data_IF_749331072328
#
_entry.id   IF_749331072328
#
_cell.length_a   1.000
_cell.length_b   1.000
_cell.length_c   1.000
_cell.angle_alpha   90.00
_cell.angle_beta   90.00
_cell.angle_gamma   90.00
#
_symmetry.space_group_name_H-M   'P 1'
#
loop_
_entity.id
_entity.type
_entity.pdbx_description
1 polymer ?
#
# COMPACT_ATOMS: atom_id res chain seq x y z
N UNK A 1 -2.44 -13.52 -11.33
CA UNK A 1 -2.80 -12.26 -11.68
C UNK A 1 -3.80 -11.89 -11.12
N UNK A 2 -3.47 -10.40 -10.59
CA UNK A 2 -4.79 -9.01 -10.16
C UNK A 2 -4.50 -7.97 -10.35
N UNK A 3 -5.76 -7.35 -10.31
CA UNK A 3 -5.65 -5.83 -11.07
C UNK A 3 -4.45 -4.95 -10.41
N UNK A 4 -3.98 -4.22 -11.05
CA UNK A 4 -2.82 -3.20 -10.85
C UNK A 4 -3.10 -2.02 -9.58
N UNK A 5 -1.88 -1.77 -8.90
CA UNK A 5 -2.68 -1.38 -7.77
C UNK A 5 -1.82 0.30 -8.23
N UNK A 6 -0.76 0.01 -8.81
CA UNK A 6 -0.03 1.42 -9.37
C UNK A 6 -1.12 2.51 -10.45
N UNK A 7 -1.60 1.44 -11.17
CA UNK A 7 -2.59 1.97 -12.04
C UNK A 7 -3.74 1.00 -12.30
N UNK A 8 -4.53 1.71 -11.58
CA UNK A 8 -5.54 0.54 -11.63
C UNK A 8 -6.82 0.59 -12.42
N UNK A 9 -6.59 -0.87 -13.04
CA UNK A 9 -7.94 -0.92 -14.31
C UNK A 9 -7.20 -0.50 -15.85
N UNK A 10 -5.92 -0.21 -15.53
CA UNK A 10 -5.00 0.08 -17.25
C UNK A 10 -3.57 -1.14 -16.77
N UNK A 11 -3.34 -1.56 -15.37
CA UNK A 11 -2.31 -2.33 -15.39
C UNK A 11 -2.75 -3.27 -14.56
N UNK A 12 -2.18 -4.74 -14.32
CA UNK A 12 -2.61 -5.96 -13.48
C UNK A 12 -0.96 -6.74 -13.17
N UNK A 13 -1.13 -7.07 -12.12
CA UNK A 13 0.12 -7.62 -11.39
C UNK A 13 0.18 -8.98 -11.84
N UNK A 14 1.63 -9.29 -11.97
CA UNK A 14 1.76 -10.72 -12.34
C UNK A 14 3.32 -10.85 -11.79
N UNK A 15 2.53 -11.74 -10.79
CA UNK A 15 3.65 -12.96 -9.89
C UNK A 15 3.30 -13.88 -9.49
N UNK A 16 4.50 -14.95 -9.52
CA UNK A 16 4.88 -16.27 -8.48
C UNK A 16 4.29 -16.47 -7.13
N UNK A 17 3.08 -17.25 -6.84
CA UNK A 17 2.82 -17.16 -5.48
C UNK A 17 2.19 -16.34 -4.77
N UNK A 18 1.69 -15.07 -5.32
CA UNK A 18 1.29 -13.88 -4.68
C UNK A 18 0.80 -13.09 -5.60
N UNK A 19 0.47 -11.85 -4.58
CA UNK A 19 0.13 -10.77 -5.14
C UNK A 19 0.59 -9.15 -4.43
N UNK A 20 0.99 -9.58 -3.34
CA UNK A 20 1.59 -8.58 -1.95
C UNK A 20 3.32 -8.91 -2.18
N UNK A 21 4.16 -8.91 -0.77
CA UNK A 21 5.24 -8.65 -0.92
C UNK A 21 5.66 -10.33 -0.88
N UNK A 22 4.47 -11.67 -0.84
CA UNK A 22 5.03 -12.91 -0.22
C UNK A 22 5.40 -13.36 -1.63
N UNK A 23 5.11 -12.88 -2.80
CA UNK A 23 5.04 -13.07 -4.25
C UNK A 23 6.24 -13.09 -4.77
N UNK A 24 7.11 -13.87 -5.78
CA UNK A 24 8.44 -13.39 -6.61
C UNK A 24 8.13 -12.91 -7.67
N UNK A 25 8.29 -11.41 -7.78
CA UNK A 25 7.32 -10.71 -9.20
C UNK A 25 8.79 -10.59 -10.15
N UNK A 26 10.42 -11.43 -9.92
CA UNK A 26 11.33 -11.97 -11.29
C UNK A 26 11.71 -10.10 -10.90
N UNK A 27 12.16 -9.63 -9.99
CA UNK A 27 12.61 -8.15 -10.18
C UNK A 27 13.87 -7.75 -9.02
N UNK A 28 14.86 -8.62 -8.73
CA UNK A 28 15.75 -8.89 -7.73
C UNK A 28 16.84 -7.65 -8.33
N UNK A 29 16.57 -7.52 -9.82
CA UNK A 29 17.60 -6.54 -10.65
C UNK A 29 16.89 -6.38 -11.85
N UNK A 30 16.69 -4.67 -12.09
CA UNK A 30 16.07 -4.04 -12.72
C UNK A 30 16.45 -3.18 -13.52
N UNK A 31 15.79 -2.31 -14.69
CA UNK A 31 16.45 -1.15 -14.97
C UNK A 31 15.69 0.01 -14.53
N UNK A 32 15.75 0.96 -15.08
CA UNK A 32 15.10 2.73 -14.52
C UNK A 32 14.48 2.75 -15.33
N UNK A 33 13.85 2.07 -16.57
CA UNK A 33 13.20 2.60 -17.74
C UNK A 33 11.44 2.48 -17.35
N UNK A 34 11.57 1.08 -16.72
CA UNK A 34 9.47 0.52 -16.40
C UNK A 34 9.40 1.77 -15.77
N UNK A 35 9.68 2.19 -14.63
CA UNK A 35 8.97 3.21 -13.94
C UNK A 35 8.81 4.52 -14.58
N UNK A 36 9.51 5.12 -15.55
CA UNK A 36 9.34 5.71 -16.28
C UNK A 36 7.71 5.49 -16.97
N UNK A 37 7.69 4.34 -17.61
CA UNK A 37 6.51 4.20 -18.19
C UNK A 37 4.83 4.64 -17.38
N UNK A 38 5.34 4.59 -16.05
CA UNK A 38 4.09 5.16 -15.10
C UNK A 38 3.76 6.61 -15.41
N UNK A 39 4.68 7.32 -15.33
CA UNK A 39 4.33 8.55 -15.56
C UNK A 39 4.16 9.43 -14.15
N UNK A 40 4.89 8.60 -13.07
CA UNK A 40 4.19 9.46 -11.73
C UNK A 40 5.62 9.80 -11.00
N UNK A 41 5.48 10.97 -10.44
CA UNK A 41 6.30 11.50 -9.85
C UNK A 41 6.56 11.35 -8.37
N UNK A 42 7.68 10.87 -7.70
CA UNK A 42 7.99 10.67 -6.48
C UNK A 42 7.76 12.11 -5.59
N UNK A 43 6.45 12.40 -5.39
CA UNK A 43 6.82 13.90 -4.79
C UNK A 43 7.97 13.38 -3.42
N UNK A 44 8.49 14.72 -3.05
CA UNK A 44 9.19 15.07 -2.08
C UNK A 44 8.66 14.75 -0.46
N UNK A 45 9.41 13.76 0.31
CA UNK A 45 8.81 13.45 1.29
C UNK A 45 8.34 15.31 2.20
N UNK A 46 7.19 14.87 2.65
CA UNK A 46 6.50 16.12 3.24
C UNK A 46 5.72 15.70 4.74
N UNK A 47 5.91 15.86 5.73
CA UNK A 47 5.56 15.22 7.43
C UNK A 47 4.67 16.33 7.60
N UNK A 48 3.96 17.40 6.98
CA UNK A 48 3.46 18.79 7.41
C UNK A 48 1.95 18.38 7.87
N UNK A 49 1.22 17.35 7.80
CA UNK A 49 -0.47 17.01 8.20
C UNK A 49 0.13 16.67 9.74
N UNK A 50 -1.62 16.49 10.08
CA UNK A 50 -2.09 16.40 11.69
C UNK A 50 -2.38 14.62 11.54
N UNK A 51 -2.58 14.27 10.64
CA UNK A 51 -3.85 13.42 10.72
C UNK A 51 -2.52 11.80 10.53
N UNK A 52 -2.52 10.64 11.84
CA UNK A 52 -2.37 9.44 11.33
C UNK A 52 -3.41 9.12 10.62
N UNK A 53 -3.47 8.37 9.62
CA UNK A 53 -4.58 7.62 8.84
C UNK A 53 -4.54 6.13 8.77
N UNK A 54 -5.13 5.42 9.23
CA UNK A 54 -5.03 4.12 9.05
C UNK A 54 -6.53 3.68 8.14
N UNK A 55 -5.19 3.21 6.79
CA UNK A 55 -6.31 2.32 5.63
C UNK A 55 -6.18 0.78 5.92
N UNK A 56 -7.28 0.35 6.39
CA UNK A 56 -7.87 -0.95 6.28
C UNK A 56 -8.08 -1.89 4.84
N UNK A 57 -7.91 -3.41 5.11
CA UNK A 57 -8.51 -3.99 4.15
C UNK A 57 -9.78 -4.92 4.08
N UNK A 58 -9.69 -5.62 3.16
CA UNK A 58 -10.88 -6.86 3.10
C UNK A 58 -10.94 -7.60 3.73
N UNK A 59 -12.04 -8.08 4.96
CA UNK A 59 -11.25 -9.04 5.48
C UNK A 59 -11.23 -10.88 5.02
N UNK A 60 -12.13 -10.36 3.80
CA UNK A 60 -12.13 -11.46 3.21
C UNK A 60 -10.64 -12.07 2.28
N UNK A 61 -9.95 -11.16 2.28
CA UNK A 61 -9.16 -11.16 1.49
C UNK A 61 -8.03 -12.17 1.82
N UNK A 62 -7.65 -13.12 0.82
CA UNK A 62 -6.47 -13.94 1.12
C UNK A 62 -5.23 -13.14 1.38
N UNK A 63 -4.59 -11.88 1.55
CA UNK A 63 -3.84 -10.78 1.78
C UNK A 63 -4.00 -10.52 3.65
N UNK A 64 -5.10 -10.78 4.12
CA UNK A 64 -5.57 -10.70 5.35
C UNK A 64 -6.17 -12.46 6.09
N UNK A 65 -5.55 -13.27 5.03
CA UNK A 65 -6.33 -14.85 6.18
C UNK A 65 -5.50 -15.24 7.21
N UNK A 66 -4.52 -14.91 7.62
CA UNK A 66 -3.67 -14.84 8.81
C UNK A 66 -4.33 -13.47 9.85
N UNK A 67 -4.66 -12.54 9.45
CA UNK A 67 -5.19 -11.54 9.98
C UNK A 67 -6.30 -11.35 11.41
N UNK A 68 -6.53 -10.82 12.63
CA UNK A 68 -7.36 -10.77 13.05
C UNK A 68 -8.23 -9.83 12.10
N UNK A 69 -9.64 -9.28 12.97
CA UNK A 69 -10.69 -9.23 12.23
C UNK A 69 -10.29 -7.78 11.87
N UNK A 70 -10.95 -7.22 11.19
CA UNK A 70 -10.85 -6.01 11.06
C UNK A 70 -10.70 -4.81 12.07
N UNK A 71 -11.91 -4.96 12.86
CA UNK A 71 -12.62 -4.11 14.14
C UNK A 71 -11.22 -4.03 15.24
N UNK A 72 -10.74 -5.37 15.38
CA UNK A 72 -9.76 -6.16 16.52
C UNK A 72 -8.44 -5.34 15.87
N UNK A 73 -7.99 -5.05 14.65
CA UNK A 73 -6.85 -5.19 13.81
C UNK A 73 -6.40 -3.37 14.39
N UNK A 74 -8.17 -2.52 13.98
CA UNK A 74 -7.94 -1.37 14.02
C UNK A 74 -7.81 -1.17 15.55
N UNK A 75 -8.43 -1.54 16.57
CA UNK A 75 -8.46 -1.51 17.89
C UNK A 75 -7.03 -1.68 18.15
N UNK A 76 -6.25 -2.24 18.00
CA UNK A 76 -5.26 -2.53 18.40
C UNK A 76 -3.83 -1.38 17.62
N UNK A 77 -4.24 -1.45 16.19
CA UNK A 77 -3.27 -0.52 15.95
C UNK A 77 -3.34 1.22 16.56
N UNK A 78 -4.85 1.54 16.84
CA UNK A 78 -4.63 2.57 17.36
C UNK A 78 -4.34 2.68 18.87
N UNK A 79 -4.19 1.44 19.66
CA UNK A 79 -3.61 1.64 20.83
C UNK A 79 -2.32 1.24 21.35
N UNK A 80 -1.45 0.85 20.11
CA UNK A 80 0.08 0.55 19.81
C UNK A 80 0.17 2.56 19.69
N UNK A 81 -0.40 2.86 18.66
CA UNK A 81 -0.29 4.37 17.79
C UNK A 81 -0.45 5.47 19.50
N UNK A 82 -1.07 5.02 20.20
CA UNK A 82 -1.35 6.18 21.03
C UNK A 82 -0.11 5.82 22.60
N UNK A 83 0.10 4.85 22.45
CA UNK A 83 1.76 4.88 23.36
C UNK A 83 2.82 5.80 22.83
N UNK A 84 3.02 6.61 22.04
CA UNK A 84 3.87 7.40 20.96
C UNK A 84 3.07 8.67 20.51
N UNK A 85 1.76 8.61 20.56
CA UNK A 85 1.31 10.31 20.04
C UNK A 85 -0.10 10.38 20.20
N UNK A 86 -0.56 11.55 20.84
CA UNK A 86 -1.89 12.12 20.78
C UNK A 86 -2.51 12.54 19.56
N UNK A 87 -1.95 12.71 18.39
CA UNK A 87 -2.18 12.98 17.00
C UNK A 87 -3.43 12.28 16.70
N UNK A 88 -4.00 13.30 16.01
CA UNK A 88 -5.28 12.92 15.36
C UNK A 88 -5.46 11.79 14.57
N UNK A 89 -6.49 10.53 14.73
CA UNK A 89 -6.47 9.51 14.23
C UNK A 89 -7.63 9.33 13.57
N UNK A 90 -7.45 9.02 11.94
CA UNK A 90 -8.67 8.57 10.93
C UNK A 90 -8.65 6.99 10.22
N UNK A 91 -9.56 6.36 11.06
CA UNK A 91 -9.73 5.47 10.42
C UNK A 91 -10.56 5.04 9.38
N UNK A 92 -9.65 4.65 8.26
CA UNK A 92 -10.63 4.49 6.58
C UNK A 92 -10.68 3.06 6.12
N UNK A 93 -11.68 2.09 6.69
CA UNK A 93 -12.29 1.09 6.07
C UNK A 93 -11.93 0.47 4.90
N UNK A 94 -11.95 -0.59 4.25
CA UNK A 94 -11.95 -0.72 3.14
C UNK A 94 -13.34 -0.55 2.76
N UNK A 95 -13.59 0.55 1.02
CA UNK A 95 -15.04 0.45 0.46
C UNK A 95 -15.92 -0.34 0.39
N UNK A 96 -15.37 -1.88 0.50
CA UNK A 96 -16.13 -3.04 0.25
C UNK A 96 -16.43 -4.22 1.61
N UNK A 97 -15.60 -3.30 2.54
CA UNK A 97 -15.87 -4.10 3.45
C UNK A 97 -16.42 -3.16 5.08
N UNK A 98 -17.48 -3.59 4.97
CA UNK A 98 -18.65 -3.05 6.10
C UNK A 98 -17.57 -3.51 7.89
N UNK A 99 -17.05 -2.72 8.35
CA UNK A 99 -16.55 -2.56 9.73
C UNK A 99 -17.14 -0.93 10.12
N UNK A 100 -17.56 -1.84 11.70
CA UNK A 100 -18.00 -1.02 12.79
C UNK A 100 -16.99 -0.95 13.90
N UNK A 101 -16.75 0.26 14.21
CA UNK A 101 -15.41 0.32 15.75
C UNK A 101 -16.49 1.32 16.03
N UNK A 102 -16.28 1.32 17.65
CA UNK A 102 -16.70 2.72 18.33
C UNK A 102 -15.25 3.33 18.47
N UNK A 103 -15.17 4.26 17.63
CA UNK A 103 -14.21 5.39 17.48
C UNK A 103 -14.23 6.55 19.26
N UNK A 104 -15.42 6.23 19.38
CA UNK A 104 -15.76 7.35 20.71
C UNK A 104 -14.79 6.49 21.87
N UNK A 105 -14.29 5.79 22.40
CA UNK A 105 -13.90 5.55 23.25
C UNK A 105 -12.16 5.68 23.41
N UNK A 106 -11.70 6.69 21.67
CA UNK A 106 -10.31 6.63 21.85
C UNK A 106 -10.97 8.11 21.51
N UNK A 107 -9.76 9.07 22.42
CA UNK A 107 -9.35 10.13 22.33
C UNK A 107 -8.72 10.90 20.62
N UNK A 108 -9.64 11.62 20.17
CA UNK A 108 -9.46 12.58 18.94
C UNK A 108 -9.01 11.36 17.51
N UNK A 109 -10.53 10.06 17.57
CA UNK A 109 -10.19 9.72 16.68
C UNK A 109 -11.61 9.64 15.97
N UNK A 110 -11.34 9.07 14.74
CA UNK A 110 -12.94 9.15 13.73
C UNK A 110 -12.78 8.48 12.65
N UNK A 111 -13.67 7.91 12.50
CA UNK A 111 -13.97 7.05 11.02
C UNK A 111 -14.23 7.70 10.30
N UNK A 112 -13.68 7.62 8.64
CA UNK A 112 -13.95 8.21 7.88
C UNK A 112 -14.15 6.69 6.55
N UNK A 113 -15.60 6.75 6.32
CA UNK A 113 -15.83 6.23 4.73
C UNK A 113 -15.11 6.64 4.04
N UNK A 114 -14.60 5.60 2.97
CA UNK A 114 -14.24 5.68 1.64
C UNK A 114 -15.62 6.84 0.52
N UNK A 115 -15.49 7.70 0.04
CA UNK A 115 -16.53 8.33 -0.53
C UNK A 115 -16.47 7.20 -2.04
N UNK A 116 -17.15 6.81 -2.74
CA UNK A 116 -16.91 6.33 -4.13
C UNK A 116 -17.62 7.64 -4.89
N UNK A 117 -16.78 8.16 -5.45
CA UNK A 117 -17.16 8.91 -6.96
C UNK A 117 -17.79 7.89 -7.28
N UNK A 118 -19.01 8.04 -8.35
CA UNK A 118 -20.01 7.75 -9.13
C UNK A 118 -18.89 7.54 -10.72
N UNK A 119 -18.48 8.33 -10.71
CA UNK A 119 -18.25 8.41 -12.06
C UNK A 119 -16.73 8.62 -12.05
N UNK A 120 -15.62 8.08 -11.35
CA UNK A 120 -14.44 7.92 -11.62
C UNK A 120 -14.44 6.65 -10.13
N UNK A 121 -13.67 5.25 -10.80
CA UNK A 121 -13.68 4.30 -10.10
C UNK A 121 -12.19 4.53 -9.10
N UNK A 122 -11.44 5.28 -9.29
CA UNK A 122 -10.40 5.53 -8.39
C UNK A 122 -10.72 6.42 -7.08
N UNK A 123 -10.00 5.99 -5.76
CA UNK A 123 -10.38 6.43 -4.63
C UNK A 123 -9.93 7.84 -4.45
N UNK A 124 -10.70 9.13 -4.84
CA UNK A 124 -10.78 10.57 -5.03
C UNK A 124 -10.79 11.04 -3.87
N UNK A 125 -10.67 10.65 -2.68
CA UNK A 125 -10.66 10.81 -1.47
C UNK A 125 -9.63 10.42 -0.64
N UNK A 126 -8.84 9.65 -0.62
CA UNK A 126 -7.58 9.31 -0.76
C UNK A 126 -6.31 10.29 -0.64
N UNK A 127 -6.35 11.13 -1.87
CA UNK A 127 -5.60 11.48 -2.60
C UNK A 127 -6.03 13.59 -1.96
N UNK A 128 -7.14 13.50 -1.36
CA UNK A 128 -7.34 14.80 -0.15
C UNK A 128 -6.85 14.49 1.02
N UNK A 129 -7.42 13.28 1.67
CA UNK A 129 -6.73 12.94 2.49
C UNK A 129 -5.40 12.87 3.04
N UNK A 130 -5.08 12.73 1.73
CA UNK A 130 -3.42 12.69 2.09
C UNK A 130 -2.61 14.17 1.88
N UNK A 131 -3.25 15.16 1.67
CA UNK A 131 -2.99 16.77 2.15
C UNK A 131 -2.84 17.08 4.09
N UNK A 132 -3.68 16.29 4.47
CA UNK A 132 -3.42 16.57 5.62
C UNK A 132 -2.83 15.53 6.94
N UNK A 133 -2.46 14.36 6.02
CA UNK A 133 -1.84 12.88 6.52
C UNK A 133 -0.43 13.60 7.26
N UNK A 134 -0.24 13.32 8.56
CA UNK A 134 1.30 12.79 8.86
C UNK A 134 1.89 11.87 8.88
N UNK A 135 0.80 10.64 8.82
CA UNK A 135 1.42 9.22 8.58
C UNK A 135 -0.01 8.25 7.66
N UNK A 136 0.56 7.56 7.23
CA UNK A 136 -0.49 6.77 6.64
C UNK A 136 -0.10 5.27 7.24
N UNK A 137 -0.79 4.38 8.34
CA UNK A 137 -1.06 2.82 8.41
C UNK A 137 -1.59 1.93 7.54
N UNK A 138 -0.62 1.08 7.13
CA UNK A 138 -1.70 -0.08 6.43
C UNK A 138 -0.85 -1.02 6.36
N UNK A 139 -1.69 -2.52 6.47
CA UNK A 139 -0.63 -3.43 6.62
C UNK A 139 -0.35 -4.07 5.38
N UNK A 140 -0.85 -3.99 3.97
CA UNK A 140 -0.76 -4.46 2.82
C UNK A 140 -0.87 -3.96 1.59
N UNK A 141 -1.89 -2.75 2.55
CA UNK A 141 -3.03 -2.37 0.79
C UNK A 141 -2.20 -1.77 0.30
N UNK A 142 -2.37 -1.68 -1.09
CA UNK A 142 -1.95 -0.25 -2.29
C UNK A 142 -1.94 1.05 -1.58
N UNK A 143 -3.11 2.13 -0.87
CA UNK A 143 -3.01 2.90 -0.19
C UNK A 143 -1.63 3.09 0.14
N UNK A 144 -0.94 2.25 0.38
CA UNK A 144 0.41 3.00 1.31
C UNK A 144 1.51 3.33 0.20
N UNK A 145 1.20 2.49 -1.06
CA UNK A 145 2.02 2.67 -2.25
C UNK A 145 1.61 4.43 -3.04
N UNK A 146 0.05 4.57 -3.08
CA UNK A 146 0.08 5.88 -3.42
C UNK A 146 0.57 7.19 -2.20
N UNK A 147 0.55 7.08 -1.09
CA UNK A 147 0.73 7.96 0.54
C UNK A 147 2.50 7.90 0.24
N UNK A 148 3.02 6.58 -0.23
CA UNK A 148 4.63 6.59 -0.69
C UNK A 148 5.04 8.01 -1.72
N UNK A 149 4.20 7.35 -3.10
CA UNK A 149 4.28 8.69 -4.38
C UNK A 149 4.09 10.13 -3.60
N UNK A 150 2.96 10.37 -2.48
CA UNK A 150 2.60 11.50 -2.58
C UNK A 150 3.25 12.19 -1.38
N UNK A 151 4.61 11.09 -1.19
CA UNK A 151 5.55 11.93 -0.16
C UNK A 151 5.02 11.41 1.14
N UNK A 152 4.09 10.89 1.67
CA UNK A 152 4.03 11.02 2.99
C UNK A 152 4.26 9.54 3.69
N UNK A 153 4.72 9.06 5.07
CA UNK A 153 5.90 8.29 4.97
C UNK A 153 4.41 6.99 5.43
N UNK A 154 4.94 5.72 5.65
CA UNK A 154 4.29 4.74 5.99
C UNK A 154 4.45 4.00 6.83
N UNK A 155 3.68 3.24 7.74
CA UNK A 155 4.10 2.09 8.56
C UNK A 155 2.85 1.38 7.98
N UNK A 156 3.83 0.28 7.44
CA UNK A 156 3.43 -1.02 7.21
C UNK A 156 3.98 -2.52 7.46
N UNK A 157 3.26 -3.44 7.22
CA UNK A 157 3.51 -5.04 7.63
C UNK A 157 4.70 -5.37 6.64
N UNK A 158 5.20 -6.19 6.80
CA UNK A 158 6.08 -7.04 5.84
C UNK A 158 5.65 -7.80 4.50
N UNK A 159 4.05 -7.91 4.91
CA UNK A 159 3.19 -8.46 3.58
C UNK A 159 3.44 -7.12 2.71
N UNK A 160 3.59 -5.90 2.98
CA UNK A 160 3.52 -4.67 1.91
C UNK A 160 4.53 -4.56 1.11
N UNK A 161 4.10 -4.31 -0.03
CA UNK A 161 5.06 -3.89 -1.42
C UNK A 161 5.78 -2.63 -1.09
N UNK A 162 5.07 -2.18 0.02
CA UNK A 162 5.58 -0.92 0.65
C UNK A 162 6.83 -1.07 1.35
N UNK A 163 7.24 -2.43 2.09
CA UNK A 163 7.94 -2.11 3.05
C UNK A 163 9.52 -1.97 3.40
N UNK A 164 9.91 -1.72 1.96
CA UNK A 164 11.75 -1.08 1.97
C UNK A 164 11.61 0.02 1.57
N UNK A 165 10.36 1.00 1.94
CA UNK A 165 10.60 2.22 2.09
C UNK A 165 9.40 2.57 3.06
N UNK A 166 8.68 1.69 4.12
CA UNK A 166 8.14 2.03 5.14
C UNK A 166 8.98 1.84 6.49
N UNK A 167 7.95 2.10 7.64
CA UNK A 167 8.52 2.19 9.03
C UNK A 167 7.42 0.69 9.73
N UNK A 168 8.70 -0.11 10.10
CA UNK A 168 8.55 -1.17 10.81
C UNK A 168 7.56 -1.13 12.18
N UNK A 169 7.75 -0.16 12.88
CA UNK A 169 7.08 -0.02 14.53
C UNK A 169 6.85 1.58 14.33
N UNK A 170 6.05 1.80 15.41
CA UNK A 170 5.58 3.02 15.55
C UNK A 170 6.28 4.05 16.65
N UNK A 171 7.84 3.12 16.93
CA UNK A 171 8.31 3.83 18.17
C UNK A 171 8.84 5.22 17.61
N UNK A 172 9.02 5.31 15.88
CA UNK A 172 9.38 6.56 14.98
C UNK A 172 8.22 7.38 14.44
N UNK A 173 7.36 7.14 14.81
CA UNK A 173 6.23 7.82 14.46
C UNK A 173 6.08 9.43 14.43
N UNK A 174 6.38 9.93 15.61
CA UNK A 174 6.31 11.35 15.49
C UNK A 174 8.10 11.64 14.80
N UNK A 175 8.87 11.19 14.09
CA UNK A 175 10.02 11.53 13.31
C UNK A 175 10.51 10.19 12.53
N UNK A 176 9.51 9.68 11.78
CA UNK A 176 9.98 8.44 10.71
C UNK A 176 10.67 8.51 9.73
N UNK A 177 11.37 7.59 9.79
CA UNK A 177 11.92 6.91 8.23
C UNK A 177 11.83 7.52 7.32
N UNK A 178 12.42 8.41 6.37
CA UNK A 178 12.16 8.41 4.54
C UNK A 178 12.99 8.17 4.05
N UNK A 179 13.29 7.29 3.46
CA UNK A 179 14.61 6.59 2.53
C UNK A 179 14.73 7.40 1.10
N UNK A 180 15.39 7.45 0.10
CA UNK A 180 14.88 7.20 -0.81
C UNK A 180 14.37 6.07 -1.56
N UNK A 181 13.85 6.34 -2.12
CA UNK A 181 12.47 5.46 -3.21
C UNK A 181 12.95 5.03 -4.72
N UNK A 182 14.03 5.65 -4.98
CA UNK A 182 13.92 5.12 -6.86
C UNK A 182 14.17 4.07 -6.70
N UNK A 183 15.18 3.07 -6.19
CA UNK A 183 15.53 1.55 -6.37
C UNK A 183 14.29 0.82 -6.05
N UNK A 184 13.39 1.15 -5.28
CA UNK A 184 11.83 0.47 -4.65
C UNK A 184 10.88 0.92 -5.99
N UNK A 185 10.83 1.76 -6.25
CA UNK A 185 10.23 2.31 -7.69
C UNK A 185 10.04 1.51 -8.60
N UNK A 186 11.68 1.56 -8.94
CA UNK A 186 11.82 0.60 -10.32
C UNK A 186 11.38 -1.02 -9.69
N UNK A 187 11.92 -1.54 -8.99
CA UNK A 187 11.32 -2.76 -8.68
C UNK A 187 9.89 -2.79 -8.76
N UNK A 188 8.82 -1.85 -7.81
CA UNK A 188 7.69 -1.73 -8.39
C UNK A 188 6.74 -1.78 -9.94
N UNK A 189 7.46 -1.43 -10.09
CA UNK A 189 7.06 -1.12 -11.74
C UNK A 189 7.46 -2.15 -12.09
N UNK A 190 8.20 -3.17 -12.18
CA UNK A 190 7.84 -5.07 -12.78
C UNK A 190 7.02 -5.64 -11.94
N UNK A 191 6.24 -5.79 -11.22
CA UNK A 191 5.07 -5.91 -10.60
C UNK A 191 3.77 -5.92 -11.56
N UNK A 192 4.00 -4.90 -12.42
CA UNK A 192 2.42 -4.56 -12.79
C UNK A 192 2.87 -4.28 -14.17
N UNK A 193 1.72 -4.89 -15.32
CA UNK A 193 2.21 -4.83 -16.35
C UNK A 193 0.75 -4.34 -16.98
N UNK A 194 1.04 -3.88 -18.80
CA UNK A 194 0.05 -3.32 -19.56
C UNK A 194 -0.82 -4.48 -20.02
N UNK A 195 -2.18 -4.77 -20.34
CA UNK A 195 -2.30 -5.50 -21.33
C UNK A 195 -1.44 -5.85 -22.57
N UNK A 196 -1.26 -4.54 -23.73
CA UNK A 196 -0.34 -5.17 -24.46
C UNK A 196 1.18 -5.83 -24.09
N UNK A 197 1.17 -5.43 -23.39
CA UNK A 197 2.42 -6.06 -22.83
C UNK A 197 2.50 -7.59 -22.31
N UNK A 198 1.05 -7.66 -22.07
CA UNK A 198 0.70 -9.25 -21.75
C UNK A 198 0.82 -9.63 -23.15
N UNK A 199 -0.04 -9.50 -23.76
CA UNK A 199 -0.30 -9.83 -25.10
C UNK A 199 0.72 -10.22 -25.65
N UNK A 200 1.86 -9.53 -25.90
CA UNK A 200 3.34 -9.49 -26.11
C UNK A 200 3.83 -11.21 -25.50
N UNK A 201 3.89 -11.71 -24.51
CA UNK A 201 3.93 -12.03 -23.58
C UNK A 201 5.33 -11.92 -22.63
N UNK A 202 5.34 -10.09 -22.63
CA UNK A 202 6.70 -9.78 -22.41
C UNK A 202 6.97 -9.99 -20.70
N UNK A 203 5.46 -9.98 -19.54
CA UNK A 203 5.70 -10.77 -17.96
C UNK A 203 6.22 -12.21 -18.09
N UNK A 204 5.47 -13.26 -19.08
CA UNK A 204 5.31 -14.67 -19.02
C UNK A 204 6.69 -14.94 -19.36
N UNK A 205 7.73 -14.57 -20.33
CA UNK A 205 8.90 -14.60 -20.06
C UNK A 205 9.95 -14.68 -19.34
N UNK A 206 9.54 -13.00 -18.17
CA UNK A 206 10.52 -13.41 -17.14
C UNK A 206 9.79 -14.46 -16.02
N UNK A 207 8.70 -14.16 -15.93
CA UNK A 207 8.19 -15.72 -14.79
C UNK A 207 8.66 -16.84 -15.21
N UNK A 208 8.26 -17.34 -16.52
CA UNK A 208 8.68 -18.69 -16.85
C UNK A 208 10.48 -19.01 -16.65
N UNK A 209 11.30 -17.84 -16.89
CA UNK A 209 12.65 -17.85 -16.67
C UNK A 209 12.67 -17.81 -15.05
N UNK A 210 12.18 -17.08 -14.07
CA UNK A 210 12.63 -17.29 -12.60
C UNK A 210 11.57 -18.47 -12.50
N UNK A 211 10.83 -19.30 -12.95
CA UNK A 211 10.41 -20.69 -12.45
C UNK A 211 11.23 -21.96 -12.65
N UNK A 212 11.93 -21.48 -14.05
CA UNK A 212 12.64 -22.66 -14.32
C UNK A 212 14.06 -22.44 -13.24
N UNK A 213 14.99 -20.75 -12.67
CA UNK A 213 15.46 -20.64 -12.27
C UNK A 213 16.09 -21.86 -10.67
N UNK A 214 14.29 -21.37 -10.44
CA UNK A 214 13.85 -21.73 -8.73
C UNK A 214 13.21 -22.93 -8.45
N UNK A 215 11.89 -22.95 -9.17
CA UNK A 215 10.86 -23.57 -8.90
C UNK A 215 10.74 -25.02 -9.51
N UNK A 216 11.14 -25.36 -10.73
CA UNK A 216 10.92 -26.08 -11.67
C UNK A 216 12.32 -26.93 -11.82
N UNK A 217 13.05 -26.94 -10.47
CA UNK A 217 14.54 -28.00 -10.17
C UNK A 217 14.16 -29.51 -10.19
#
# INVERSE_FOLDING_TARGET
VEVGGIKRNETWKIGINGINREADFANDIVDTARWKKFNIELKPWKQTGNDIIICGQHTNSHQWRNNPPMAKWFDQQITEIRKYTDKPIVVRPHPRNHVIIDTKKYKDVKMVRPNKDRNTYDDTDLAERLKSAWAVVSHSSNPAMTAVFSGIPVFVSEASLSYDVGNKTFQNILKPDMPDRQNWANKLAYTEWWTDEIEQGLPWARIKKRLEEKYIK
#
